data_IF_830846231221
#
_entry.id   IF_830846231221
#
_cell.length_a   1.000
_cell.length_b   1.000
_cell.length_c   1.000
_cell.angle_alpha   90.00
_cell.angle_beta   90.00
_cell.angle_gamma   90.00
#
_symmetry.space_group_name_H-M   'P 1'
#
loop_
_entity.id
_entity.type
_entity.pdbx_description
1 polymer ?
#
# COMPACT_ATOMS: atom_id res chain seq x y z
N UNK A 1 12.49 54.06 10.90
CA UNK A 1 11.61 53.36 10.18
C UNK A 1 11.97 52.32 9.69
N UNK A 2 12.84 50.76 10.66
CA UNK A 2 13.11 49.65 10.62
C UNK A 2 11.97 48.78 10.80
N UNK A 3 11.36 48.41 9.41
CA UNK A 3 10.47 47.39 9.81
C UNK A 3 11.20 46.03 9.60
N UNK A 4 10.96 45.58 10.86
CA UNK A 4 11.35 43.90 11.30
C UNK A 4 9.90 43.63 10.48
N UNK A 5 10.95 42.39 9.40
CA UNK A 5 9.85 41.46 9.26
C UNK A 5 9.94 40.16 10.29
N UNK A 6 8.81 40.09 10.81
CA UNK A 6 8.62 38.80 11.65
C UNK A 6 9.25 37.68 11.04
N UNK A 7 10.76 36.93 11.70
CA UNK A 7 10.99 35.52 10.64
C UNK A 7 10.69 35.02 11.07
N UNK A 8 10.27 34.24 9.92
CA UNK A 8 9.09 32.98 10.27
C UNK A 8 9.91 31.74 10.77
N UNK A 9 9.94 31.51 11.71
CA UNK A 9 10.44 30.19 12.48
C UNK A 9 9.44 29.91 13.41
N UNK A 10 8.06 29.53 12.38
CA UNK A 10 6.87 28.94 13.07
C UNK A 10 7.47 27.13 12.87
N UNK A 11 7.40 26.80 14.07
CA UNK A 11 7.38 25.28 14.14
C UNK A 11 6.26 24.62 13.05
N UNK A 12 6.49 23.43 12.36
CA UNK A 12 5.32 23.06 11.71
C UNK A 12 4.15 22.73 12.70
N UNK A 13 2.93 23.37 11.95
CA UNK A 13 1.48 22.79 13.13
C UNK A 13 1.76 21.26 12.79
N UNK A 14 0.75 21.11 13.90
CA UNK A 14 -0.05 19.35 13.88
C UNK A 14 -0.12 19.30 12.87
N UNK A 15 -1.38 20.18 11.95
CA UNK A 15 -2.04 19.60 11.10
C UNK A 15 -1.25 19.71 9.68
N UNK A 16 0.20 20.38 10.10
CA UNK A 16 0.98 20.12 8.63
C UNK A 16 1.62 18.83 8.74
N UNK A 17 2.51 18.40 10.02
CA UNK A 17 2.83 17.10 10.02
C UNK A 17 2.01 16.36 9.67
N UNK A 18 0.62 16.46 10.23
CA UNK A 18 -0.37 14.66 9.51
C UNK A 18 -0.60 14.86 7.77
N UNK A 19 -0.12 16.21 7.66
CA UNK A 19 -0.57 16.17 6.09
C UNK A 19 0.64 15.53 5.51
N UNK A 20 1.40 16.23 5.65
CA UNK A 20 2.64 15.68 5.40
C UNK A 20 2.98 14.36 4.83
N UNK A 21 2.96 13.58 6.41
CA UNK A 21 2.67 12.41 6.36
C UNK A 21 1.92 11.29 6.13
N UNK A 22 0.19 11.68 5.79
CA UNK A 22 -0.84 10.87 4.74
C UNK A 22 0.07 11.45 3.24
N UNK A 23 0.52 12.17 2.85
CA UNK A 23 0.93 12.59 1.53
C UNK A 23 2.02 11.85 1.15
N UNK A 24 2.63 11.05 2.28
CA UNK A 24 3.96 10.35 1.68
C UNK A 24 3.80 9.03 1.71
N UNK A 25 2.56 8.32 2.60
CA UNK A 25 1.98 6.81 2.56
C UNK A 25 0.88 7.26 3.83
N UNK A 26 0.41 5.90 4.32
CA UNK A 26 -0.23 5.26 5.33
C UNK A 26 0.38 5.89 6.43
N UNK A 27 -0.82 6.26 7.98
CA UNK A 27 -0.60 6.82 9.02
C UNK A 27 -0.96 5.01 9.80
N UNK A 28 0.14 4.80 10.53
CA UNK A 28 -0.29 4.03 11.48
C UNK A 28 -0.25 4.30 12.72
N UNK A 29 -1.46 4.25 13.70
CA UNK A 29 -1.52 4.17 15.08
C UNK A 29 -0.37 3.90 15.71
N UNK A 30 0.14 2.60 15.60
CA UNK A 30 1.27 1.40 16.34
C UNK A 30 2.86 2.29 16.26
N UNK A 31 2.58 3.04 14.96
CA UNK A 31 4.27 3.36 14.19
C UNK A 31 4.45 4.65 14.87
N UNK A 32 3.09 5.32 14.75
CA UNK A 32 3.16 7.47 15.01
C UNK A 32 2.29 7.56 15.68
N UNK A 33 1.97 7.12 17.17
CA UNK A 33 1.02 7.40 18.21
C UNK A 33 0.86 8.95 18.21
N UNK A 34 1.62 9.40 18.25
CA UNK A 34 1.53 11.32 18.31
C UNK A 34 0.50 11.34 17.30
N UNK A 35 1.03 11.67 16.16
CA UNK A 35 0.33 11.81 14.61
C UNK A 35 -0.75 11.46 14.57
N UNK A 36 -1.45 9.76 14.99
CA UNK A 36 -2.77 9.61 15.35
C UNK A 36 -3.68 10.13 16.51
N UNK A 37 -2.79 10.32 17.72
CA UNK A 37 -3.77 11.09 17.98
C UNK A 37 -3.87 12.65 17.66
N UNK A 38 -3.18 13.72 16.81
CA UNK A 38 -3.19 14.66 16.72
C UNK A 38 -3.88 14.70 15.51
N UNK A 39 -4.15 13.18 14.46
CA UNK A 39 -5.28 13.42 12.96
C UNK A 39 -6.42 13.51 13.86
N UNK A 40 -6.90 12.21 14.73
CA UNK A 40 -8.26 12.26 15.44
C UNK A 40 -8.62 13.47 15.43
N UNK A 41 -8.03 14.59 16.49
CA UNK A 41 -8.67 15.82 16.80
C UNK A 41 -8.32 16.73 15.44
N UNK A 42 -7.85 16.70 14.35
CA UNK A 42 -7.65 17.67 13.17
C UNK A 42 -8.35 17.36 12.61
N UNK A 43 -8.93 16.07 12.31
CA UNK A 43 -9.78 14.98 10.90
C UNK A 43 -10.51 16.06 10.20
N UNK A 44 -11.16 17.03 10.66
CA UNK A 44 -12.49 17.55 10.02
C UNK A 44 -10.94 18.79 8.82
N UNK A 45 -10.50 19.58 9.52
CA UNK A 45 -9.08 19.91 9.00
C UNK A 45 -8.65 19.14 7.77
N UNK A 46 -7.96 18.24 8.16
CA UNK A 46 -7.55 17.17 6.98
C UNK A 46 -8.22 17.12 6.30
N UNK A 47 -9.58 16.62 6.38
CA UNK A 47 -10.57 16.60 5.09
C UNK A 47 -10.53 17.62 3.92
N UNK A 48 -10.60 19.11 4.51
CA UNK A 48 -11.09 19.76 4.11
C UNK A 48 -9.55 20.49 3.16
N UNK A 49 -8.48 20.17 3.88
CA UNK A 49 -7.21 20.47 2.63
C UNK A 49 -7.07 19.52 2.03
N UNK A 50 -7.46 18.24 2.25
CA UNK A 50 -7.04 16.90 0.94
C UNK A 50 -7.80 16.85 -0.22
N UNK A 51 -9.57 17.80 -0.08
CA UNK A 51 -10.25 17.88 -0.62
C UNK A 51 -10.45 18.79 -1.98
N UNK A 52 -9.52 19.59 -1.54
CA UNK A 52 -9.27 20.94 -2.88
C UNK A 52 -8.34 19.82 -3.78
N UNK A 53 -7.24 19.23 -3.27
CA UNK A 53 -6.51 18.39 -3.76
C UNK A 53 -6.98 17.30 -4.68
N UNK A 54 -8.34 17.17 -4.74
CA UNK A 54 -9.40 16.10 -5.22
C UNK A 54 -8.86 14.50 -4.18
N UNK A 55 -8.65 14.51 -3.02
CA UNK A 55 -8.48 13.40 -1.88
C UNK A 55 -9.59 13.78 -1.15
N UNK A 56 -9.76 12.12 -0.44
CA UNK A 56 -10.52 12.09 0.67
C UNK A 56 -9.52 11.38 1.58
N UNK A 57 -9.69 11.49 2.88
CA UNK A 57 -8.75 10.88 4.07
C UNK A 57 -9.43 9.60 4.55
N UNK A 58 -8.98 8.57 4.60
CA UNK A 58 -9.36 7.11 5.20
C UNK A 58 -9.28 7.02 6.25
N UNK A 59 -10.06 6.45 7.15
CA UNK A 59 -9.68 6.42 8.73
C UNK A 59 -9.87 5.64 9.28
N UNK A 60 -9.66 4.12 9.57
CA UNK A 60 -9.97 3.15 10.49
C UNK A 60 -9.40 2.85 11.72
N UNK A 61 -10.23 3.31 12.38
CA UNK A 61 -10.10 3.55 13.93
C UNK A 61 -9.94 2.19 14.85
N UNK A 62 -10.64 1.17 13.97
CA UNK A 62 -10.59 -0.43 14.77
C UNK A 62 -9.16 -1.18 14.49
N UNK A 63 -8.88 -0.74 13.14
CA UNK A 63 -7.57 -1.58 12.37
C UNK A 63 -6.03 -0.70 12.65
N UNK A 64 -6.54 0.59 12.95
CA UNK A 64 -5.28 1.45 13.63
C UNK A 64 -4.61 2.10 12.54
N UNK A 65 -5.11 2.51 10.69
CA UNK A 65 -4.66 3.06 10.00
C UNK A 65 -4.99 4.17 9.01
N UNK A 66 -4.37 5.21 8.62
CA UNK A 66 -5.63 6.22 8.03
C UNK A 66 -4.40 6.67 6.79
N UNK A 67 -5.36 6.84 5.34
CA UNK A 67 -4.34 6.99 4.07
C UNK A 67 -5.12 7.92 3.40
N UNK A 68 -4.66 8.78 1.87
CA UNK A 68 -5.34 9.30 1.46
C UNK A 68 -5.78 8.26 0.16
N UNK A 69 -7.32 8.74 -0.24
CA UNK A 69 -7.63 7.98 -1.57
C UNK A 69 -8.29 9.22 -2.86
N UNK A 70 -7.52 8.86 -3.58
CA UNK A 70 -8.51 9.62 -4.74
C UNK A 70 -10.17 9.58 -4.33
N UNK A 71 -10.36 10.80 -5.11
CA UNK A 71 -11.97 10.55 -4.99
C UNK A 71 -12.41 10.53 -6.48
N UNK A 72 -13.15 9.43 -6.62
CA UNK A 72 -13.86 9.51 -8.07
C UNK A 72 -14.81 10.32 -8.35
N UNK A 73 -14.66 11.40 -8.97
CA UNK A 73 -15.12 12.23 -9.83
C UNK A 73 -16.25 11.84 -10.79
N UNK A 74 -17.27 11.56 -10.64
CA UNK A 74 -18.37 11.13 -11.46
C UNK A 74 -18.60 12.08 -12.80
N UNK A 75 -18.23 12.79 -12.83
CA UNK A 75 -18.21 13.88 -14.07
C UNK A 75 -17.08 13.70 -15.03
N UNK A 76 -17.97 12.75 -16.06
CA UNK A 76 -16.95 12.44 -17.16
C UNK A 76 -15.94 13.92 -17.79
N UNK A 77 -16.81 15.34 -17.22
CA UNK A 77 -16.02 16.21 -18.10
C UNK A 77 -15.00 16.76 -17.14
N UNK A 78 -14.71 16.84 -15.83
CA UNK A 78 -13.47 16.71 -15.08
C UNK A 78 -12.27 16.17 -14.89
N UNK A 79 -11.11 16.44 -15.97
CA UNK A 79 -9.81 15.85 -15.57
C UNK A 79 -9.50 16.45 -14.78
N UNK A 80 -9.57 16.49 -13.28
CA UNK A 80 -9.05 16.90 -12.25
C UNK A 80 -7.41 16.04 -12.42
N UNK A 81 -6.20 17.27 -12.48
CA UNK A 81 -4.88 16.63 -12.27
C UNK A 81 -4.63 15.77 -11.28
N UNK A 82 -4.21 14.48 -11.40
CA UNK A 82 -3.92 13.42 -10.38
C UNK A 82 -2.83 13.80 -9.60
N UNK A 83 -3.08 14.01 -8.05
CA UNK A 83 -1.42 14.59 -6.87
C UNK A 83 -0.70 13.34 -7.56
N UNK A 84 -0.85 12.07 -7.39
CA UNK A 84 -0.29 10.82 -7.77
C UNK A 84 -0.26 9.89 -8.97
N UNK A 85 0.40 9.89 -9.59
CA UNK A 85 0.59 9.63 -11.35
C UNK A 85 0.17 7.64 -10.66
N UNK A 86 -0.59 7.39 -11.20
CA UNK A 86 -1.26 6.03 -11.18
C UNK A 86 0.07 4.70 -11.49
N UNK A 87 1.21 4.53 -11.02
CA UNK A 87 1.76 3.77 -10.99
C UNK A 87 1.70 2.64 -10.89
N UNK A 88 1.26 1.91 -12.64
CA UNK A 88 1.26 0.72 -12.68
C UNK A 88 1.74 -0.29 -11.72
N UNK A 89 1.66 -1.30 -10.62
CA UNK A 89 2.44 -1.96 -10.33
C UNK A 89 2.89 -3.33 -11.40
N UNK A 90 3.60 -3.71 -11.28
CA UNK A 90 4.24 -4.88 -11.90
C UNK A 90 3.34 -6.23 -11.61
N UNK A 91 3.51 -6.95 -13.11
CA UNK A 91 2.40 -7.96 -12.30
C UNK A 91 3.11 -9.14 -11.12
N UNK A 92 4.43 -9.11 -11.21
CA UNK A 92 4.57 -9.98 -9.85
C UNK A 92 4.19 -9.48 -8.30
N UNK A 93 4.62 -8.41 -8.17
CA UNK A 93 4.11 -7.48 -7.70
C UNK A 93 2.11 -7.29 -6.94
N UNK A 94 1.91 -7.23 -7.93
CA UNK A 94 0.08 -7.36 -7.72
C UNK A 94 -0.39 -8.95 -7.42
N UNK A 95 0.31 -9.42 -8.30
CA UNK A 95 0.30 -11.07 -8.01
C UNK A 95 0.74 -11.35 -6.03
N UNK A 96 1.61 -10.89 -5.50
CA UNK A 96 2.14 -10.67 -4.32
C UNK A 96 0.93 -10.18 -3.67
N UNK A 97 0.37 -8.73 -3.58
CA UNK A 97 -0.61 -8.30 -3.29
C UNK A 97 -1.31 -9.29 -2.97
N UNK A 98 -2.21 -9.78 -4.02
CA UNK A 98 -3.57 -11.05 -4.20
C UNK A 98 -3.31 -12.19 -3.19
N UNK A 99 -1.68 -12.62 -3.07
CA UNK A 99 -1.80 -13.88 -2.16
C UNK A 99 -1.67 -13.43 -0.22
N UNK A 100 -1.11 -12.45 -0.33
CA UNK A 100 -1.04 -11.61 0.69
C UNK A 100 -1.96 -10.91 0.98
N UNK A 101 -3.26 -10.78 0.74
CA UNK A 101 -5.01 -10.54 0.53
C UNK A 101 -5.61 -11.95 0.96
N UNK A 102 -5.46 -12.97 0.06
CA UNK A 102 -5.93 -14.17 0.52
C UNK A 102 -5.38 -14.99 1.43
N UNK A 103 -4.45 -14.57 1.87
CA UNK A 103 -3.91 -15.01 3.52
C UNK A 103 -4.23 -14.28 4.60
N UNK A 104 -4.32 -13.32 4.37
CA UNK A 104 -4.74 -12.27 5.51
C UNK A 104 -6.54 -12.49 5.85
N UNK A 105 -7.17 -12.98 4.79
CA UNK A 105 -8.27 -13.35 4.75
C UNK A 105 -8.54 -14.84 5.38
N UNK A 106 -7.98 -15.79 5.16
CA UNK A 106 -7.34 -17.14 5.77
C UNK A 106 -7.04 -16.95 7.57
N UNK A 107 -6.27 -15.99 7.83
CA UNK A 107 -6.07 -15.64 8.74
C UNK A 107 -6.92 -15.28 9.65
N UNK A 108 -8.10 -14.16 9.05
CA UNK A 108 -8.65 -13.36 9.84
C UNK A 108 -10.24 -14.71 10.29
N UNK A 109 -9.82 -15.87 9.58
CA UNK A 109 -10.85 -16.75 9.67
C UNK A 109 -10.43 -17.88 10.61
N UNK A 110 -9.44 -18.21 10.49
CA UNK A 110 -9.18 -19.13 10.98
C UNK A 110 -8.12 -18.76 12.61
N UNK A 111 -7.78 -17.77 12.81
CA UNK A 111 -7.10 -17.48 14.05
C UNK A 111 -7.62 -16.17 15.10
N UNK A 112 -7.24 -16.55 16.21
CA UNK A 112 -7.77 -15.13 16.98
C UNK A 112 -6.75 -14.48 17.59
N UNK A 113 -5.63 -14.66 16.59
CA UNK A 113 -4.18 -13.30 16.73
C UNK A 113 -4.67 -12.29 15.82
N UNK A 114 -4.29 -11.22 16.52
CA UNK A 114 -4.62 -9.82 15.21
C UNK A 114 -3.20 -9.51 13.95
N UNK A 115 -2.39 -9.97 14.23
CA UNK A 115 -1.47 -9.94 13.12
C UNK A 115 -0.61 -10.54 12.74
N UNK A 116 -0.67 -11.19 11.27
CA UNK A 116 -0.52 -11.87 10.31
C UNK A 116 0.79 -12.03 10.05
N UNK A 117 1.72 -12.52 10.52
CA UNK A 117 3.64 -12.79 10.41
C UNK A 117 4.09 -13.73 9.36
N UNK A 118 4.61 -13.13 8.13
CA UNK A 118 5.28 -14.87 7.42
C UNK A 118 6.89 -13.65 7.22
N UNK A 119 7.55 -15.49 7.13
CA UNK A 119 8.76 -15.35 6.52
C UNK A 119 9.03 -14.80 5.17
N UNK A 120 10.15 -14.58 5.27
CA UNK A 120 11.02 -14.26 3.60
C UNK A 120 10.63 -15.59 2.55
N UNK A 121 10.76 -16.66 3.19
CA UNK A 121 11.20 -17.81 2.44
C UNK A 121 9.11 -18.18 1.65
N UNK A 122 8.25 -18.24 3.11
CA UNK A 122 6.84 -18.14 2.70
C UNK A 122 6.40 -17.54 1.41
N UNK A 123 7.34 -16.36 1.08
CA UNK A 123 6.72 -15.14 0.42
C UNK A 123 7.62 -15.46 -0.71
N UNK A 124 8.69 -15.64 -0.91
CA UNK A 124 9.00 -16.47 -1.73
C UNK A 124 8.34 -17.93 -2.90
N UNK A 125 8.35 -18.82 -1.41
CA UNK A 125 7.51 -19.82 -1.95
C UNK A 125 6.37 -19.63 -2.67
N UNK A 126 5.09 -18.53 -2.34
CA UNK A 126 4.40 -17.92 -3.11
C UNK A 126 4.12 -17.43 -4.53
N UNK A 127 5.35 -16.80 -4.75
CA UNK A 127 5.80 -16.05 -6.04
C UNK A 127 6.41 -17.48 -6.96
N UNK A 128 6.77 -17.89 -6.68
CA UNK A 128 7.83 -18.96 -7.55
C UNK A 128 6.69 -19.52 -8.21
N UNK A 129 5.36 -19.67 -7.71
CA UNK A 129 4.39 -20.32 -9.02
C UNK A 129 3.91 -19.58 -10.01
N UNK A 130 4.43 -18.24 -9.97
CA UNK A 130 4.11 -17.50 -10.75
C UNK A 130 5.14 -16.96 -12.08
N UNK A 131 6.42 -17.09 -11.33
CA UNK A 131 7.76 -16.83 -12.40
C UNK A 131 7.64 -17.96 -13.32
N UNK A 132 8.50 -17.91 -13.88
CA UNK A 132 9.56 -18.64 -15.68
C UNK A 132 10.55 -19.54 -14.48
N UNK A 133 10.45 -20.73 -14.78
CA UNK A 133 11.48 -21.48 -14.48
C UNK A 133 12.65 -21.13 -15.20
N UNK A 134 13.34 -19.91 -14.29
CA UNK A 134 14.75 -19.45 -14.38
C UNK A 134 15.51 -20.71 -14.33
N UNK A 135 16.78 -21.05 -14.88
CA UNK A 135 18.21 -21.65 -14.91
C UNK A 135 18.49 -21.08 -13.89
N UNK A 136 18.26 -19.62 -13.37
CA UNK A 136 19.36 -19.00 -12.52
C UNK A 136 18.78 -18.62 -11.41
N UNK A 137 18.51 -19.60 -9.89
CA UNK A 137 18.02 -19.57 -8.91
C UNK A 137 18.32 -18.24 -7.67
N UNK A 138 19.24 -17.37 -7.99
CA UNK A 138 20.38 -16.20 -7.40
C UNK A 138 19.62 -15.18 -7.87
N UNK A 139 19.34 -15.33 -9.43
CA UNK A 139 18.49 -14.35 -9.47
C UNK A 139 17.18 -14.05 -9.87
N UNK A 140 16.41 -15.40 -9.16
CA UNK A 140 15.02 -15.62 -8.73
C UNK A 140 14.84 -14.92 -7.46
N UNK A 141 15.99 -15.08 -6.64
CA UNK A 141 15.68 -14.62 -5.24
C UNK A 141 15.68 -13.22 -5.21
N UNK A 142 16.59 -12.68 -5.58
CA UNK A 142 17.17 -11.15 -5.68
C UNK A 142 16.16 -10.61 -6.67
N UNK A 143 14.89 -10.87 -7.11
CA UNK A 143 13.69 -10.64 -7.98
C UNK A 143 13.00 -10.70 -6.74
N UNK A 144 12.85 -11.58 -6.65
CA UNK A 144 11.04 -11.46 -5.54
C UNK A 144 12.22 -10.83 -4.38
N UNK A 145 13.44 -10.40 -3.90
CA UNK A 145 12.96 -9.74 -2.57
C UNK A 145 13.03 -7.88 -3.02
N UNK A 146 13.19 -7.95 -3.99
CA UNK A 146 12.86 -6.35 -4.74
C UNK A 146 11.53 -6.27 -4.88
N UNK A 147 10.39 -7.20 -5.10
CA UNK A 147 9.06 -7.33 -5.09
C UNK A 147 8.65 -6.90 -3.60
N UNK A 148 9.17 -7.80 -2.89
CA UNK A 148 9.10 -8.14 -1.32
C UNK A 148 9.49 -6.57 -0.55
N UNK A 149 10.42 -5.55 -1.52
CA UNK A 149 10.61 -4.35 -0.96
C UNK A 149 9.71 -3.56 -1.38
N UNK A 150 9.27 -3.46 -2.22
CA UNK A 150 8.13 -2.76 -3.00
C UNK A 150 7.20 -2.79 -2.42
N UNK A 151 6.61 -3.86 -2.00
CA UNK A 151 5.46 -4.20 -0.81
C UNK A 151 5.57 -3.42 0.14
N UNK A 152 6.74 -3.68 0.78
CA UNK A 152 7.21 -2.81 2.15
C UNK A 152 7.30 -1.28 2.29
N UNK A 153 7.56 -0.76 0.82
CA UNK A 153 7.58 0.77 0.71
C UNK A 153 6.31 1.59 0.32
N UNK A 154 5.44 0.20 -0.27
CA UNK A 154 3.95 0.96 -0.33
C UNK A 154 3.04 0.89 1.10
N UNK A 155 3.92 0.04 2.30
CA UNK A 155 3.65 -0.04 3.46
C UNK A 155 2.48 -0.99 3.71
N UNK A 156 2.40 -1.77 2.83
CA UNK A 156 1.84 -3.00 3.07
C UNK A 156 2.28 -4.01 4.00
N UNK A 157 3.42 -4.11 3.96
CA UNK A 157 4.32 -5.11 4.85
C UNK A 157 5.12 -4.35 5.51
N UNK A 158 5.28 -4.81 6.88
CA UNK A 158 6.27 -4.19 7.60
C UNK A 158 7.29 -5.15 8.01
N UNK A 159 8.55 -4.73 8.08
CA UNK A 159 9.68 -5.80 8.60
C UNK A 159 9.89 -5.80 10.15
N UNK A 160 10.07 -6.80 10.76
CA UNK A 160 10.38 -6.84 12.06
C UNK A 160 11.76 -6.67 12.52
N UNK A 161 11.26 -5.46 13.50
CA UNK A 161 13.23 -5.48 14.09
C UNK A 161 13.85 -6.41 14.45
N UNK A 162 14.05 -7.39 14.88
CA UNK A 162 14.66 -8.03 15.48
C UNK A 162 14.59 -9.49 14.97
N UNK A 163 14.01 -9.77 13.71
CA UNK A 163 14.23 -10.56 12.89
C UNK A 163 14.23 -10.18 11.31
N UNK A 164 15.46 -10.32 10.63
CA UNK A 164 15.57 -9.67 9.72
C UNK A 164 14.40 -10.08 8.37
N UNK A 165 14.44 -11.50 8.43
CA UNK A 165 12.96 -12.02 7.56
C UNK A 165 11.57 -12.66 7.92
N UNK A 166 11.30 -11.63 9.08
CA UNK A 166 9.88 -11.41 9.14
C UNK A 166 9.08 -10.63 8.94
N UNK A 167 7.99 -10.62 8.26
CA UNK A 167 7.24 -9.76 7.74
C UNK A 167 5.95 -9.77 8.66
N UNK A 168 5.19 -8.41 8.96
CA UNK A 168 3.79 -8.37 9.30
C UNK A 168 2.78 -8.19 7.94
N UNK A 169 1.91 -8.30 7.77
CA UNK A 169 1.01 -8.01 6.82
C UNK A 169 0.10 -7.31 7.33
N UNK A 170 0.35 -5.71 6.54
CA UNK A 170 -0.48 -4.44 7.68
C UNK A 170 -2.24 -4.43 6.93
N UNK A 171 -2.90 -4.40 7.77
CA UNK A 171 -4.11 -5.27 7.54
C UNK A 171 -4.99 -3.29 6.55
N UNK A 172 -3.90 -2.12 6.27
CA UNK A 172 -4.60 -1.41 5.21
C UNK A 172 -4.60 -2.44 3.98
N UNK A 173 -4.39 -3.68 4.04
CA UNK A 173 -4.01 -4.21 2.46
C UNK A 173 -5.63 -4.64 2.30
N UNK A 174 -6.67 -4.65 3.02
CA UNK A 174 -7.67 -4.96 3.43
C UNK A 174 -8.89 -3.87 2.12
N UNK A 175 -8.02 -2.70 2.39
CA UNK A 175 -8.35 -1.48 2.03
C UNK A 175 -8.32 -0.89 0.58
N UNK A 176 -7.28 -1.67 0.11
CA UNK A 176 -6.16 -1.25 -0.96
C UNK A 176 -6.71 -2.38 -2.03
N UNK A 177 -6.88 -4.00 -1.66
CA UNK A 177 -6.97 -4.94 -2.33
C UNK A 177 -8.24 -5.07 -2.35
N UNK A 178 -9.04 -4.34 -2.58
CA UNK A 178 -10.58 -5.30 -2.54
C UNK A 178 -11.41 -5.97 -3.59
N UNK A 179 -12.93 -6.42 -3.53
CA UNK A 179 -13.30 -7.21 -4.32
C UNK A 179 -12.94 -6.60 -5.79
N UNK A 180 -13.68 -5.49 -5.82
CA UNK A 180 -13.42 -4.95 -7.09
C UNK A 180 -11.58 -4.86 -7.83
N UNK A 181 -10.27 -5.21 -6.77
CA UNK A 181 -9.50 -4.87 -7.44
C UNK A 181 -9.54 -6.47 -7.89
N UNK A 182 -9.60 -7.24 -6.70
CA UNK A 182 -9.42 -8.95 -6.96
C UNK A 182 -9.95 -8.93 -8.23
N UNK A 183 -11.26 -8.81 -8.77
CA UNK A 183 -12.16 -9.14 -9.89
C UNK A 183 -11.11 -8.75 -11.15
N UNK A 184 -10.63 -7.04 -11.11
CA UNK A 184 -9.72 -6.76 -12.59
C UNK A 184 -8.59 -7.52 -12.29
N UNK A 185 -7.74 -7.93 -11.40
CA UNK A 185 -6.35 -8.73 -11.32
C UNK A 185 -7.01 -10.24 -12.07
N UNK A 186 -8.13 -10.80 -11.15
CA UNK A 186 -8.66 -12.14 -12.13
C UNK A 186 -8.81 -12.12 -13.46
N UNK A 187 -9.04 -10.85 -14.40
CA UNK A 187 -9.69 -10.85 -15.45
C UNK A 187 -7.87 -10.37 -15.66
N UNK A 188 -7.18 -9.65 -15.50
CA UNK A 188 -5.95 -9.93 -16.05
C UNK A 188 -5.13 -11.13 -16.08
N UNK A 189 -4.74 -12.03 -14.97
CA UNK A 189 -4.12 -13.30 -14.78
C UNK A 189 -4.60 -13.76 -16.25
N UNK A 190 -5.46 -14.22 -16.42
CA UNK A 190 -6.13 -14.95 -17.55
C UNK A 190 -5.95 -14.56 -18.97
N UNK A 191 -5.66 -13.09 -18.68
CA UNK A 191 -5.24 -12.90 -20.30
C UNK A 191 -4.02 -12.93 -20.47
N UNK A 192 -2.78 -12.82 -19.12
CA UNK A 192 -1.48 -13.61 -18.99
C UNK A 192 -1.38 -14.80 -19.34
N UNK A 193 -1.95 -15.51 -18.73
CA UNK A 193 -2.00 -17.20 -18.95
C UNK A 193 -2.71 -17.06 -20.28
N UNK A 194 -3.39 -16.53 -21.06
CA UNK A 194 -3.55 -17.23 -22.32
C UNK A 194 -2.47 -16.74 -23.36
N UNK A 195 -1.84 -15.49 -23.14
CA UNK A 195 -0.78 -15.01 -23.78
C UNK A 195 0.39 -16.11 -23.44
N UNK A 196 0.60 -16.56 -22.57
CA UNK A 196 1.91 -17.73 -22.04
C UNK A 196 1.48 -18.72 -23.57
N UNK A 197 -0.15 -19.59 -22.71
CA UNK A 197 0.32 -20.86 -23.43
C UNK A 197 -0.41 -20.72 -24.91
N UNK A 198 -0.45 -19.46 -25.41
CA UNK A 198 0.06 -18.92 -27.24
C UNK A 198 1.27 -19.03 -27.53
N UNK A 199 2.21 -18.67 -26.61
CA UNK A 199 4.04 -18.75 -27.06
C UNK A 199 4.21 -19.93 -27.28
N UNK A 200 3.83 -20.67 -25.88
CA UNK A 200 4.38 -22.27 -25.88
C UNK A 200 3.65 -23.02 -26.92
N UNK A 201 2.55 -22.80 -28.00
CA UNK A 201 1.91 -23.49 -29.03
C UNK A 201 2.56 -22.76 -30.13
N UNK A 202 3.76 -22.43 -30.64
CA UNK A 202 4.16 -21.81 -31.66
C UNK A 202 5.58 -22.17 -31.52
N UNK A 203 6.05 -22.84 -30.61
CA UNK A 203 7.56 -23.42 -30.72
C UNK A 203 7.38 -24.48 -31.80
#
# INVERSE_FOLDING_TARGET
MTDTMPGANSEPSDLSLVLIQLIKGPLYRDTHEKLWSVLLGVRHQVSDYVTVLGLSVIVDEAEGYAFLRSRLIDDEAAEFPRLVARRALSFHVSVLLAMLRKRLAEFDASSADTRLILSRDQMLEMLQLFMPDSTNGARLVDTIDAHINKVTELGFLRRLRDEQDLFEVRRILKAYVDGQWLSEFDARLDEYLTELSQVEGSG
#
